data_IF_910831946262
#
_entry.id   IF_910831946262
#
_cell.length_a   1.000
_cell.length_b   1.000
_cell.length_c   1.000
_cell.angle_alpha   90.00
_cell.angle_beta   90.00
_cell.angle_gamma   90.00
#
_symmetry.space_group_name_H-M   'P 1'
#
loop_
_entity.id
_entity.type
_entity.pdbx_description
1 polymer ?
#
# COMPACT_ATOMS: atom_id res chain seq x y z
N UNK A 1 -1.14 74.29 -25.79
CA UNK A 1 -0.32 73.35 -26.75
C UNK A 1 -0.66 72.41 -26.78
N UNK A 2 -1.20 71.81 -27.69
CA UNK A 2 -1.25 70.27 -28.29
C UNK A 2 -1.14 68.99 -27.59
N UNK A 3 -2.66 68.24 -27.83
CA UNK A 3 -3.04 66.44 -27.92
C UNK A 3 -1.96 65.50 -26.92
N UNK A 4 -3.22 64.62 -26.25
CA UNK A 4 -3.99 63.61 -26.84
C UNK A 4 -2.82 62.66 -26.10
N UNK A 5 -3.30 61.47 -25.28
CA UNK A 5 -4.13 60.34 -25.95
C UNK A 5 -4.58 59.51 -25.33
N UNK A 6 -5.30 58.36 -25.83
CA UNK A 6 -6.62 57.71 -24.75
C UNK A 6 -6.22 56.24 -23.83
N UNK A 7 -7.14 55.70 -23.05
CA UNK A 7 -7.20 54.48 -22.43
C UNK A 7 -6.37 54.12 -21.23
N UNK A 8 -6.99 53.30 -20.44
CA UNK A 8 -8.29 52.23 -20.58
C UNK A 8 -8.22 52.01 -18.61
N UNK A 9 -9.82 52.36 -18.46
CA UNK A 9 -10.22 51.71 -16.80
C UNK A 9 -9.77 50.52 -16.51
N UNK A 10 -8.78 50.46 -15.13
CA UNK A 10 -8.76 49.11 -14.72
C UNK A 10 -10.31 48.48 -13.81
N UNK A 11 -9.97 47.05 -13.95
CA UNK A 11 -11.45 46.42 -13.75
C UNK A 11 -10.56 45.21 -13.49
N UNK A 12 -10.70 44.71 -11.96
CA UNK A 12 -10.51 43.93 -11.40
C UNK A 12 -11.41 42.39 -11.68
N UNK A 13 -10.04 41.47 -12.00
CA UNK A 13 -10.76 40.33 -12.81
C UNK A 13 -10.77 39.90 -12.03
N UNK A 14 -12.30 38.99 -11.30
CA UNK A 14 -12.57 38.22 -10.32
C UNK A 14 -12.74 36.95 -11.69
N UNK A 15 -12.28 35.96 -11.31
CA UNK A 15 -12.26 34.95 -11.91
C UNK A 15 -13.73 34.02 -11.50
N UNK A 16 -14.83 34.68 -12.36
CA UNK A 16 -16.22 34.37 -12.47
C UNK A 16 -16.08 32.97 -13.25
N UNK A 17 -16.10 31.99 -12.48
CA UNK A 17 -16.07 30.49 -13.60
C UNK A 17 -17.47 30.50 -14.21
N UNK A 18 -17.70 30.84 -15.48
CA UNK A 18 -18.63 30.72 -16.15
C UNK A 18 -19.37 29.84 -16.02
N UNK A 19 -20.70 29.26 -14.89
CA UNK A 19 -21.56 28.57 -15.28
C UNK A 19 -22.51 28.36 -16.62
N UNK A 20 -21.81 27.85 -17.93
CA UNK A 20 -22.60 27.89 -18.77
C UNK A 20 -24.18 26.73 -18.30
N UNK A 21 -25.04 27.47 -17.91
CA UNK A 21 -26.51 26.76 -18.17
C UNK A 21 -26.78 26.63 -19.52
N UNK A 22 -27.38 25.19 -19.75
CA UNK A 22 -27.41 24.92 -21.01
C UNK A 22 -26.69 23.66 -21.85
N UNK A 23 -26.07 23.17 -21.27
CA UNK A 23 -25.95 21.50 -21.84
C UNK A 23 -25.50 21.19 -20.76
N UNK A 24 -25.79 19.52 -20.88
CA UNK A 24 -25.52 18.45 -19.03
C UNK A 24 -23.85 18.66 -19.03
N UNK A 25 -23.67 18.13 -17.98
CA UNK A 25 -22.20 18.72 -17.45
C UNK A 25 -21.32 18.06 -17.60
N UNK A 26 -19.98 18.83 -18.40
CA UNK A 26 -18.87 18.30 -19.37
C UNK A 26 -18.58 16.45 -18.81
N UNK A 27 -18.48 16.64 -17.59
CA UNK A 27 -18.24 15.47 -16.79
C UNK A 27 -19.78 14.05 -17.60
N UNK A 28 -21.09 14.65 -17.37
CA UNK A 28 -22.13 13.84 -17.61
C UNK A 28 -22.04 13.26 -19.44
N UNK A 29 -21.77 14.27 -20.17
CA UNK A 29 -21.12 14.17 -21.48
C UNK A 29 -20.36 13.57 -21.78
N UNK A 30 -19.12 13.30 -20.89
CA UNK A 30 -17.83 12.11 -21.14
C UNK A 30 -18.56 11.19 -20.54
N UNK A 31 -18.78 10.47 -19.72
CA UNK A 31 -19.46 9.43 -19.11
C UNK A 31 -20.27 9.01 -20.19
N UNK A 32 -21.45 9.45 -21.12
CA UNK A 32 -22.02 9.00 -21.94
C UNK A 32 -21.31 8.74 -23.23
N UNK A 33 -19.97 9.20 -23.75
CA UNK A 33 -19.29 8.52 -24.66
C UNK A 33 -18.53 7.55 -24.48
N UNK A 34 -18.57 7.57 -23.25
CA UNK A 34 -17.50 5.80 -22.67
C UNK A 34 -18.79 4.68 -22.49
N UNK A 35 -19.95 4.93 -22.29
CA UNK A 35 -21.20 4.17 -21.92
C UNK A 35 -21.07 4.05 -20.59
N UNK A 36 -21.18 4.60 -19.82
CA UNK A 36 -21.42 4.90 -18.32
C UNK A 36 -22.18 6.02 -18.02
N UNK A 37 -22.77 5.51 -16.68
CA UNK A 37 -23.66 6.37 -15.95
C UNK A 37 -23.13 7.29 -15.10
N UNK A 38 -23.36 8.65 -15.38
CA UNK A 38 -22.87 9.76 -14.39
C UNK A 38 -23.20 9.52 -13.07
N UNK A 39 -22.57 9.43 -11.66
CA UNK A 39 -22.69 9.00 -10.70
C UNK A 39 -22.68 10.48 -9.78
N UNK A 40 -23.74 10.84 -9.35
CA UNK A 40 -24.21 12.54 -8.63
C UNK A 40 -23.62 12.90 -7.51
N UNK A 41 -23.28 11.61 -6.83
CA UNK A 41 -22.75 11.62 -5.40
C UNK A 41 -22.11 10.89 -4.85
N UNK A 42 -20.70 10.84 -4.71
CA UNK A 42 -19.75 10.34 -4.14
C UNK A 42 -19.99 9.62 -3.26
N UNK A 43 -19.69 8.64 -1.95
CA UNK A 43 -19.52 8.46 -0.61
C UNK A 43 -18.42 8.74 0.10
N UNK A 44 -18.17 9.04 0.59
CA UNK A 44 -16.57 9.22 1.46
C UNK A 44 -15.77 8.50 1.12
N UNK A 45 -14.24 8.96 0.75
CA UNK A 45 -13.44 8.11 0.29
C UNK A 45 -12.70 6.51 1.33
N UNK A 46 -13.76 6.97 2.70
CA UNK A 46 -13.54 5.94 3.45
C UNK A 46 -13.88 4.35 3.45
N UNK A 47 -14.76 4.86 2.20
CA UNK A 47 -15.76 3.21 1.75
C UNK A 47 -14.89 2.59 1.08
N UNK A 48 -13.64 3.39 -0.02
CA UNK A 48 -13.06 2.36 -0.52
C UNK A 48 -12.04 1.99 0.21
N UNK A 49 -11.64 2.07 1.62
CA UNK A 49 -10.60 1.59 2.48
C UNK A 49 -10.81 0.11 2.65
N UNK A 50 -12.63 -0.22 2.45
CA UNK A 50 -13.52 -1.69 2.69
C UNK A 50 -13.33 -2.33 1.80
N UNK A 51 -12.15 -3.90 1.76
CA UNK A 51 -12.18 -4.73 0.57
C UNK A 51 -13.86 -5.23 -0.26
N UNK A 52 -14.61 -5.05 0.48
CA UNK A 52 -16.04 -6.04 0.31
C UNK A 52 -16.57 -4.64 -0.40
N UNK A 53 -16.54 -3.86 -0.02
CA UNK A 53 -17.08 -2.45 -0.54
C UNK A 53 -16.33 -2.02 -2.12
N UNK A 54 -15.16 -2.30 -2.22
CA UNK A 54 -14.56 -2.24 -3.36
C UNK A 54 -14.85 -3.25 -4.39
N UNK A 55 -14.72 -4.43 -3.71
CA UNK A 55 -15.64 -5.58 -4.84
C UNK A 55 -16.92 -5.54 -5.30
N UNK A 56 -17.71 -4.75 -4.68
CA UNK A 56 -19.29 -4.63 -4.57
C UNK A 56 -19.52 -3.24 -5.65
N UNK A 57 -18.56 -2.65 -5.39
CA UNK A 57 -18.60 -1.35 -6.72
C UNK A 57 -18.50 -1.31 -7.98
N UNK A 58 -19.37 -0.90 -8.75
CA UNK A 58 -19.55 -0.74 -10.07
C UNK A 58 -18.20 -0.17 -10.69
N UNK A 59 -18.09 -0.44 -12.31
CA UNK A 59 -17.05 0.58 -13.05
C UNK A 59 -17.41 1.97 -12.81
N UNK A 60 -18.33 2.42 -12.96
CA UNK A 60 -18.85 3.65 -13.14
C UNK A 60 -18.59 4.44 -11.70
N UNK A 61 -18.75 4.26 -10.47
CA UNK A 61 -18.62 3.86 -9.26
C UNK A 61 -16.94 4.04 -8.91
N UNK A 62 -16.07 3.27 -9.28
CA UNK A 62 -15.03 3.31 -9.18
C UNK A 62 -14.00 4.41 -9.92
N UNK A 63 -14.66 4.90 -11.61
CA UNK A 63 -14.33 6.06 -12.65
C UNK A 63 -14.35 7.37 -11.73
N UNK A 64 -15.47 7.09 -11.19
CA UNK A 64 -15.93 8.49 -10.57
C UNK A 64 -15.23 8.87 -9.46
N UNK A 65 -15.22 7.67 -8.57
CA UNK A 65 -14.29 8.21 -7.37
C UNK A 65 -12.72 8.26 -7.50
N UNK A 66 -12.23 7.25 -9.07
CA UNK A 66 -10.48 7.96 -9.10
C UNK A 66 -10.48 8.92 -9.84
N UNK A 67 -11.70 9.83 -10.50
CA UNK A 67 -11.15 11.18 -11.41
C UNK A 67 -11.68 12.50 -9.73
N UNK A 68 -12.39 12.00 -8.95
CA UNK A 68 -12.42 13.00 -7.83
C UNK A 68 -10.97 12.93 -7.37
N UNK A 69 -10.13 11.72 -7.15
CA UNK A 69 -8.67 11.55 -5.79
C UNK A 69 -8.37 12.36 -7.09
N UNK A 70 -8.01 12.19 -8.38
CA UNK A 70 -6.72 12.71 -9.46
C UNK A 70 -7.31 14.52 -9.07
N UNK A 71 -8.61 14.90 -9.49
CA UNK A 71 -8.81 16.64 -9.53
C UNK A 71 -8.52 17.13 -7.92
N UNK A 72 -8.78 16.34 -6.66
CA UNK A 72 -8.35 16.56 -5.73
C UNK A 72 -6.37 16.72 -5.58
N UNK A 73 -6.25 15.60 -6.28
CA UNK A 73 -4.99 15.81 -6.27
C UNK A 73 -4.02 17.11 -6.93
N UNK A 74 -4.38 17.22 -8.12
CA UNK A 74 -4.26 18.32 -8.76
C UNK A 74 -4.50 19.63 -8.28
N UNK A 75 -5.45 19.70 -7.62
CA UNK A 75 -5.81 21.13 -7.28
C UNK A 75 -5.09 21.27 -6.05
N UNK A 76 -4.50 20.46 -4.77
CA UNK A 76 -3.88 20.40 -4.45
C UNK A 76 -2.35 20.95 -4.89
N UNK A 77 -1.55 20.62 -5.97
CA UNK A 77 -0.31 20.70 -6.60
C UNK A 77 -0.40 21.91 -6.83
N UNK A 78 -1.50 22.53 -7.05
CA UNK A 78 -1.42 24.38 -7.45
C UNK A 78 -1.02 24.18 -9.24
N UNK A 79 -0.67 23.45 -9.93
CA UNK A 79 -0.59 22.95 -11.21
C UNK A 79 -1.71 23.35 -12.13
N UNK A 80 -1.19 24.31 -12.98
CA UNK A 80 -2.42 24.52 -14.22
C UNK A 80 -1.84 23.53 -15.49
N UNK A 81 -2.92 22.52 -15.25
CA UNK A 81 -3.22 21.47 -15.89
C UNK A 81 -3.95 22.03 -17.08
N UNK A 82 -3.31 22.13 -18.92
CA UNK A 82 -3.82 22.44 -19.59
C UNK A 82 -4.58 21.18 -20.73
N UNK A 83 -3.90 20.15 -20.28
CA UNK A 83 -4.63 18.98 -20.61
C UNK A 83 -4.27 17.44 -19.95
N UNK A 84 -5.26 16.67 -19.11
CA UNK A 84 -4.98 15.53 -19.08
C UNK A 84 -4.47 14.12 -20.01
N UNK A 85 -3.56 14.30 -20.18
CA UNK A 85 -2.66 12.98 -21.01
C UNK A 85 -2.28 12.28 -19.93
N UNK A 86 -2.41 10.90 -20.89
CA UNK A 86 -1.70 9.68 -20.33
C UNK A 86 -0.44 9.87 -20.01
N UNK A 87 0.46 10.55 -20.09
CA UNK A 87 1.55 10.37 -19.73
C UNK A 87 1.54 11.86 -18.42
N UNK A 88 0.60 12.33 -17.91
CA UNK A 88 0.70 12.77 -17.00
C UNK A 88 -0.06 11.72 -15.78
N UNK A 89 -0.64 10.76 -15.98
CA UNK A 89 -1.08 10.12 -15.43
C UNK A 89 -0.18 9.09 -14.75
N UNK A 90 0.62 8.48 -16.11
CA UNK A 90 1.69 7.78 -15.74
C UNK A 90 2.85 8.55 -14.39
N UNK A 91 3.06 9.76 -14.85
CA UNK A 91 4.24 10.79 -13.96
C UNK A 91 3.60 9.88 -12.59
N UNK A 92 1.92 10.66 -11.96
CA UNK A 92 1.42 10.74 -10.88
C UNK A 92 1.40 9.01 -10.24
N UNK A 93 1.16 8.18 -11.23
CA UNK A 93 1.40 6.78 -10.98
C UNK A 93 2.77 6.71 -10.47
N UNK A 94 4.17 6.70 -11.18
CA UNK A 94 4.93 6.88 -11.01
C UNK A 94 5.76 7.57 -9.70
N UNK A 95 5.35 8.42 -9.52
CA UNK A 95 5.35 9.33 -7.84
C UNK A 95 4.40 8.63 -6.48
N UNK A 96 3.30 8.25 -6.72
CA UNK A 96 2.79 6.84 -6.15
C UNK A 96 3.66 5.77 -5.82
N UNK A 97 3.99 5.15 -6.97
CA UNK A 97 4.75 3.97 -6.67
C UNK A 97 5.98 4.18 -5.92
N UNK A 98 6.88 5.77 -6.28
CA UNK A 98 8.17 5.93 -5.47
C UNK A 98 7.67 6.08 -4.06
N UNK A 99 6.39 6.83 -3.41
CA UNK A 99 6.21 7.22 -2.05
C UNK A 99 6.08 5.86 -1.24
N UNK A 100 5.65 4.52 -1.82
CA UNK A 100 4.84 3.51 -1.52
C UNK A 100 6.08 2.59 -1.42
N UNK A 101 6.64 2.69 -2.69
CA UNK A 101 8.14 1.62 -2.42
C UNK A 101 9.16 2.51 -1.34
N UNK A 102 8.96 3.78 -1.26
CA UNK A 102 10.31 4.44 0.12
C UNK A 102 9.18 3.65 0.92
N UNK A 103 8.50 3.68 1.49
CA UNK A 103 7.58 3.03 2.57
C UNK A 103 7.70 1.69 2.99
N UNK A 104 7.44 0.78 1.77
CA UNK A 104 8.02 -0.43 1.99
C UNK A 104 9.27 -0.89 2.05
N UNK A 105 10.51 0.27 1.37
CA UNK A 105 11.56 -0.30 1.90
C UNK A 105 11.93 0.15 3.33
N UNK A 106 11.30 1.13 3.92
CA UNK A 106 11.93 1.98 5.56
C UNK A 106 11.32 0.31 6.32
N UNK A 107 9.82 -0.23 5.95
CA UNK A 107 9.49 -1.50 7.00
C UNK A 107 10.45 -2.89 6.23
N UNK A 108 10.79 -2.98 5.21
CA UNK A 108 11.76 -4.38 5.07
C UNK A 108 13.13 -4.19 5.45
N UNK A 109 13.55 -3.23 5.55
CA UNK A 109 15.08 -2.54 5.85
C UNK A 109 15.03 -2.38 7.49
N UNK A 110 13.81 -2.33 8.31
CA UNK A 110 13.66 -2.49 9.51
C UNK A 110 14.46 -3.64 10.90
N UNK A 111 15.24 -3.12 11.61
CA UNK A 111 15.98 -4.45 11.50
C UNK A 111 15.71 -5.71 12.44
N UNK A 112 14.74 -5.34 13.10
CA UNK A 112 13.68 -6.34 13.68
C UNK A 112 12.99 -7.16 12.96
N UNK A 113 12.21 -6.64 11.71
CA UNK A 113 11.89 -7.40 10.82
C UNK A 113 13.11 -8.11 9.51
N UNK A 114 13.91 -7.89 9.64
CA UNK A 114 15.03 -8.18 9.34
C UNK A 114 15.61 -9.58 9.49
N UNK A 115 15.51 -9.44 11.04
CA UNK A 115 15.90 -10.50 11.89
C UNK A 115 15.11 -11.89 12.13
N UNK A 116 13.94 -11.09 12.03
CA UNK A 116 12.87 -12.39 11.74
C UNK A 116 12.70 -13.00 10.43
N UNK A 117 12.88 -12.11 9.34
CA UNK A 117 12.84 -12.58 7.71
C UNK A 117 13.72 -13.06 7.64
N UNK A 118 15.01 -12.94 8.00
CA UNK A 118 16.47 -14.07 7.46
C UNK A 118 15.96 -15.44 8.67
N UNK A 119 15.59 -15.30 9.62
CA UNK A 119 15.35 -16.47 10.44
C UNK A 119 14.56 -17.64 9.73
N UNK A 120 13.13 -17.20 9.27
CA UNK A 120 12.69 -17.48 8.13
C UNK A 120 12.62 -17.98 6.64
N UNK A 121 13.78 -17.20 6.15
CA UNK A 121 14.20 -17.31 4.87
C UNK A 121 15.09 -18.53 5.05
N UNK A 122 15.93 -18.53 5.72
CA UNK A 122 17.25 -19.82 6.48
C UNK A 122 16.46 -20.98 6.81
N UNK A 123 15.23 -21.12 7.60
CA UNK A 123 13.97 -22.29 7.54
C UNK A 123 13.72 -22.52 6.52
N UNK A 124 12.71 -21.76 5.50
CA UNK A 124 12.67 -22.31 4.28
C UNK A 124 13.85 -22.64 3.12
N UNK A 125 14.87 -22.36 3.04
CA UNK A 125 16.14 -22.88 2.02
C UNK A 125 16.39 -24.07 3.06
N UNK A 126 16.13 -24.55 4.30
CA UNK A 126 16.77 -26.25 4.99
C UNK A 126 15.59 -26.71 4.31
N UNK A 127 14.62 -26.43 4.23
CA UNK A 127 13.14 -26.81 3.65
C UNK A 127 13.30 -27.87 2.57
N UNK A 128 13.63 -26.70 1.86
CA UNK A 128 13.30 -26.59 -0.03
C UNK A 128 14.73 -27.25 -0.15
N UNK A 129 15.92 -27.35 0.40
CA UNK A 129 17.06 -28.36 -0.01
C UNK A 129 17.19 -29.72 0.62
N UNK A 130 16.13 -30.08 1.39
CA UNK A 130 15.95 -31.58 2.31
C UNK A 130 14.82 -32.41 1.16
N UNK A 131 15.46 -33.74 0.53
CA UNK A 131 14.52 -34.82 0.33
C UNK A 131 13.47 -34.97 1.56
N UNK A 132 12.85 -35.22 1.35
CA UNK A 132 11.21 -35.62 2.96
C UNK A 132 11.72 -37.32 2.34
N UNK A 133 11.60 -37.33 1.16
CA UNK A 133 11.22 -39.07 0.28
C UNK A 133 11.86 -39.59 0.83
N UNK A 134 13.51 -39.33 1.22
CA UNK A 134 14.45 -40.10 2.15
C UNK A 134 14.23 -40.61 3.38
N UNK A 135 12.63 -40.52 3.96
CA UNK A 135 12.42 -40.26 5.80
C UNK A 135 13.32 -39.05 6.42
N UNK A 136 13.34 -38.34 6.44
CA UNK A 136 13.90 -37.05 7.34
C UNK A 136 12.82 -36.52 7.67
N UNK A 137 13.39 -35.90 9.26
CA UNK A 137 12.23 -34.86 9.44
C UNK A 137 12.92 -33.99 10.01
N UNK A 138 12.27 -32.58 10.09
CA UNK A 138 12.61 -31.83 10.38
C UNK A 138 11.71 -30.74 11.93
N UNK A 139 12.02 -30.76 12.70
CA UNK A 139 11.57 -30.35 13.90
C UNK A 139 12.28 -28.55 14.41
N UNK A 140 11.40 -27.89 14.19
CA UNK A 140 11.34 -26.23 14.87
C UNK A 140 11.53 -26.25 16.50
N UNK A 141 12.06 -25.75 16.92
CA UNK A 141 11.71 -25.33 18.45
C UNK A 141 12.06 -23.57 18.59
N UNK A 142 11.47 -23.22 18.86
CA UNK A 142 11.43 -21.43 19.06
C UNK A 142 11.86 -21.25 20.18
N UNK A 143 13.00 -20.63 20.41
CA UNK A 143 13.35 -20.79 21.73
C UNK A 143 14.83 -19.27 21.29
N UNK A 144 14.66 -18.22 22.26
CA UNK A 144 15.63 -17.35 22.53
C UNK A 144 17.53 -17.97 22.82
N UNK A 145 18.28 -17.18 22.73
CA UNK A 145 19.42 -17.58 22.97
C UNK A 145 19.53 -17.40 24.47
N UNK A 146 19.10 -16.11 25.06
CA UNK A 146 18.85 -16.05 26.94
C UNK A 146 18.27 -16.67 27.27
N UNK A 147 16.84 -17.33 26.93
CA UNK A 147 16.33 -18.47 27.41
C UNK A 147 16.96 -19.86 27.47
N UNK A 148 17.60 -19.80 26.49
CA UNK A 148 18.59 -21.51 26.45
C UNK A 148 19.43 -21.15 27.42
N UNK A 149 20.72 -20.04 27.68
CA UNK A 149 21.34 -19.86 28.45
C UNK A 149 20.86 -19.92 30.13
N UNK A 150 19.39 -19.23 30.51
CA UNK A 150 18.88 -19.41 31.59
C UNK A 150 18.11 -20.76 32.08
N UNK A 151 17.83 -21.29 31.08
CA UNK A 151 17.55 -22.65 31.05
C UNK A 151 18.42 -23.66 31.60
N UNK A 152 20.04 -23.54 31.05
CA UNK A 152 20.98 -24.19 31.28
C UNK A 152 22.01 -23.52 33.16
N UNK A 153 21.36 -22.62 33.34
CA UNK A 153 22.07 -21.77 34.73
C UNK A 153 20.75 -22.29 35.94
N UNK A 154 19.88 -22.17 35.47
CA UNK A 154 18.99 -23.18 36.42
C UNK A 154 18.74 -24.17 36.43
N UNK A 155 18.88 -24.92 36.10
CA UNK A 155 19.04 -26.22 35.88
C UNK A 155 20.49 -26.84 37.26
N UNK A 156 20.26 -27.51 37.33
CA UNK A 156 21.28 -28.09 38.76
C UNK A 156 22.47 -28.91 38.02
N UNK A 157 21.94 -30.01 36.68
CA UNK A 157 22.79 -30.52 36.13
C UNK A 157 21.76 -30.58 34.35
N UNK A 158 22.93 -30.76 33.70
CA UNK A 158 22.18 -30.77 31.87
C UNK A 158 21.13 -31.29 31.32
N UNK A 159 20.98 -32.79 32.55
CA UNK A 159 19.86 -33.73 32.05
C UNK A 159 18.76 -33.06 32.94
N UNK A 160 18.75 -32.44 33.64
CA UNK A 160 17.63 -31.52 34.14
C UNK A 160 17.28 -30.15 33.32
N UNK A 161 17.89 -29.82 32.22
CA UNK A 161 17.58 -29.17 31.28
C UNK A 161 16.20 -29.23 30.72
N UNK A 162 15.22 -28.10 30.24
CA UNK A 162 14.39 -28.08 28.80
C UNK A 162 14.63 -28.62 27.81
N UNK A 163 16.05 -27.85 27.32
CA UNK A 163 16.49 -28.82 25.97
C UNK A 163 17.03 -30.22 26.10
N UNK A 164 17.58 -30.69 27.09
CA UNK A 164 17.38 -32.16 27.71
C UNK A 164 16.08 -33.01 27.18
N UNK A 165 15.34 -32.14 28.14
CA UNK A 165 13.53 -32.84 27.89
C UNK A 165 13.33 -33.02 25.98
N UNK A 166 14.13 -32.07 25.49
CA UNK A 166 13.13 -32.10 24.15
C UNK A 166 13.95 -32.82 23.49
N UNK A 167 15.44 -33.31 23.34
CA UNK A 167 15.98 -33.26 22.33
C UNK A 167 16.21 -35.38 22.83
N UNK A 168 16.46 -35.31 24.17
CA UNK A 168 16.94 -36.69 24.67
C UNK A 168 15.56 -37.64 24.74
N UNK A 169 15.20 -37.14 25.89
CA UNK A 169 13.66 -37.73 26.49
C UNK A 169 12.31 -37.80 25.84
N UNK A 170 12.13 -36.84 25.08
CA UNK A 170 11.07 -36.99 24.20
C UNK A 170 11.17 -37.89 22.94
N UNK A 171 12.62 -37.50 22.44
CA UNK A 171 13.14 -38.11 21.42
C UNK A 171 13.48 -39.35 21.12
N UNK A 172 14.63 -39.53 22.19
CA UNK A 172 15.62 -40.69 21.94
C UNK A 172 15.02 -41.66 22.99
N UNK A 173 14.48 -41.16 24.32
CA UNK A 173 14.24 -42.03 25.11
C UNK A 173 12.74 -42.50 25.42
N UNK A 174 11.89 -41.77 24.41
CA UNK A 174 10.49 -42.44 24.54
C UNK A 174 10.32 -43.51 23.59
N UNK A 175 9.91 -44.24 24.30
CA UNK A 175 9.16 -45.57 23.82
C UNK A 175 8.19 -45.33 22.04
N UNK A 176 8.42 -45.56 21.27
CA UNK A 176 8.42 -44.95 19.93
C UNK A 176 6.51 -45.26 19.52
#
# INVERSE_FOLDING_TARGET
>A
MLMSVKNERAAEGESVVLEQSGTGSVYASLFEKINLSPVSELGALDIWQDQQAMSDATADQRLTAGMQVLLECLSKAGTQVEKLDKTLIDHHIAELDYRIGRQLDAVMHHKEFQRVESLWRGAKSLVDKTDFRQNVKIELLDLSKDDLRQDFEDAPEIIQSGLYQHTYTAEYDSPG
#
